data_IF_561089713101
#
_entry.id   IF_561089713101
#
_cell.length_a   1.000
_cell.length_b   1.000
_cell.length_c   1.000
_cell.angle_alpha   90.00
_cell.angle_beta   90.00
_cell.angle_gamma   90.00
#
_symmetry.space_group_name_H-M   'P 1'
#
loop_
_entity.id
_entity.type
_entity.pdbx_description
1 polymer ?
#
# COMPACT_ATOMS: atom_id res chain seq x y z
N UNK A 1 -23.76 -8.21 39.55
CA UNK A 1 -23.77 -8.57 37.55
C UNK A 1 -23.72 -7.39 36.45
N UNK A 2 -22.47 -6.73 35.80
CA UNK A 2 -22.39 -5.69 35.05
C UNK A 2 -23.11 -5.87 33.30
N UNK A 3 -24.18 -5.12 33.40
CA UNK A 3 -24.75 -5.35 32.26
C UNK A 3 -24.27 -4.79 31.35
N UNK A 4 -23.51 -3.56 31.54
CA UNK A 4 -22.65 -2.58 30.07
C UNK A 4 -21.44 -3.88 29.78
N UNK A 5 -21.14 -4.74 30.61
CA UNK A 5 -19.85 -5.63 30.40
C UNK A 5 -20.07 -6.72 29.37
N UNK A 6 -21.09 -7.38 29.39
CA UNK A 6 -22.24 -7.92 29.01
C UNK A 6 -22.97 -7.73 27.43
N UNK A 7 -22.82 -6.33 27.56
CA UNK A 7 -23.81 -5.20 26.37
C UNK A 7 -22.45 -5.64 25.49
N UNK A 8 -21.03 -5.64 26.18
CA UNK A 8 -19.72 -5.26 25.24
C UNK A 8 -19.41 -6.87 25.37
N UNK A 9 -19.42 -7.42 25.80
CA UNK A 9 -19.03 -8.98 25.26
C UNK A 9 -20.05 -9.66 24.65
N UNK A 10 -21.25 -8.94 24.29
CA UNK A 10 -21.81 -9.63 23.46
C UNK A 10 -22.15 -8.93 21.99
N UNK A 11 -21.17 -7.54 21.90
CA UNK A 11 -20.83 -6.59 20.84
C UNK A 11 -19.79 -7.69 20.11
N UNK A 12 -18.89 -7.81 21.15
CA UNK A 12 -17.46 -8.42 20.43
C UNK A 12 -17.89 -9.67 19.91
N UNK A 13 -18.84 -10.28 20.26
CA UNK A 13 -19.33 -11.49 20.03
C UNK A 13 -19.64 -11.89 18.39
N UNK A 14 -20.63 -10.76 18.32
CA UNK A 14 -21.37 -10.52 17.10
C UNK A 14 -20.65 -10.20 16.15
N UNK A 15 -18.93 -9.61 16.63
CA UNK A 15 -17.98 -8.69 15.86
C UNK A 15 -17.21 -10.19 15.23
N UNK A 16 -17.23 -10.97 15.39
CA UNK A 16 -17.00 -12.45 14.60
C UNK A 16 -16.74 -12.21 13.47
N UNK A 17 -15.58 -11.52 12.71
CA UNK A 17 -16.11 -11.81 11.46
C UNK A 17 -14.76 -10.39 10.82
N UNK A 18 -15.16 -9.46 11.68
CA UNK A 18 -13.97 -8.06 11.17
C UNK A 18 -12.76 -7.89 12.03
N UNK A 19 -11.37 -8.15 12.04
CA UNK A 19 -10.56 -7.65 12.22
C UNK A 19 -10.66 -6.24 12.49
N UNK A 20 -10.36 -5.48 13.59
CA UNK A 20 -10.59 -4.00 13.55
C UNK A 20 -10.97 -3.20 12.58
N UNK A 21 -11.60 -2.60 12.08
CA UNK A 21 -11.57 -2.27 10.68
C UNK A 21 -11.33 -1.06 11.05
N UNK A 22 -9.39 -0.70 10.52
CA UNK A 22 -9.17 0.11 10.48
C UNK A 22 -9.66 1.27 9.95
N UNK A 23 -10.02 2.52 10.63
CA UNK A 23 -10.55 3.43 9.97
C UNK A 23 -9.51 4.03 8.48
N UNK A 24 -10.35 3.73 7.35
CA UNK A 24 -8.97 3.89 6.16
C UNK A 24 -9.02 4.78 6.04
N UNK A 25 -10.21 5.84 6.31
CA UNK A 25 -10.42 7.33 6.08
C UNK A 25 -9.83 8.26 7.39
N UNK A 26 -9.72 7.69 8.43
CA UNK A 26 -9.11 8.37 9.57
C UNK A 26 -7.71 7.84 9.30
N UNK A 27 -6.95 7.47 8.38
CA UNK A 27 -5.26 7.14 8.24
C UNK A 27 -5.14 7.44 7.03
N UNK A 28 -5.82 7.49 6.04
CA UNK A 28 -5.55 7.33 4.87
C UNK A 28 -5.89 8.58 3.81
N UNK A 29 -5.44 9.11 3.07
CA UNK A 29 -6.08 10.18 2.37
C UNK A 29 -5.88 9.42 0.95
N UNK A 30 -6.93 9.33 -0.01
CA UNK A 30 -7.59 9.65 -1.36
C UNK A 30 -7.44 10.16 -2.36
N UNK A 31 -7.06 10.74 -3.12
CA UNK A 31 -7.23 12.17 -4.09
C UNK A 31 -8.84 11.61 -4.81
N UNK A 32 -9.03 12.42 -4.98
CA UNK A 32 -10.44 12.35 -6.03
C UNK A 32 -10.44 12.40 -7.16
N UNK A 33 -11.00 11.30 -8.04
CA UNK A 33 -11.23 11.45 -9.69
C UNK A 33 -11.67 12.44 -10.05
N UNK A 34 -10.92 13.23 -11.02
CA UNK A 34 -11.52 14.65 -11.57
C UNK A 34 -11.27 16.06 -10.76
N UNK A 35 -10.29 16.14 -9.65
CA UNK A 35 -10.20 16.56 -8.94
C UNK A 35 -9.05 17.24 -8.97
N UNK A 36 -8.52 18.35 -8.15
CA UNK A 36 -6.84 19.07 -7.50
C UNK A 36 -7.62 19.12 -5.70
N UNK A 37 -6.08 18.65 -5.87
CA UNK A 37 -6.36 19.01 -4.16
C UNK A 37 -4.72 19.52 -3.86
N UNK A 38 -4.24 20.17 -2.95
CA UNK A 38 -3.22 20.41 -2.26
C UNK A 38 -2.85 20.00 -0.88
N UNK A 39 -1.58 19.28 -0.89
CA UNK A 39 -1.03 18.72 -0.13
C UNK A 39 0.45 19.43 0.96
N UNK A 40 1.06 19.01 1.59
CA UNK A 40 1.82 19.09 2.23
C UNK A 40 2.50 17.99 2.32
N UNK A 41 3.52 17.41 1.84
CA UNK A 41 4.22 16.29 2.60
C UNK A 41 5.02 16.41 4.02
N UNK A 42 4.67 16.03 5.21
CA UNK A 42 5.07 16.25 6.27
C UNK A 42 6.56 15.22 6.82
N UNK A 43 7.73 16.18 6.95
CA UNK A 43 8.68 15.20 7.46
C UNK A 43 8.04 13.70 8.34
N UNK A 44 8.46 12.57 8.33
CA UNK A 44 8.07 11.31 8.86
C UNK A 44 8.89 11.16 10.56
N UNK A 45 7.71 11.15 11.05
CA UNK A 45 8.40 10.61 12.76
C UNK A 45 9.26 9.53 12.50
N UNK A 46 9.19 8.78 11.95
CA UNK A 46 9.48 7.62 12.27
C UNK A 46 11.08 6.76 11.01
N UNK A 47 11.15 8.14 10.47
CA UNK A 47 12.10 7.90 9.28
C UNK A 47 12.86 9.55 9.14
N UNK A 48 13.36 10.03 10.13
CA UNK A 48 13.59 11.58 9.93
C UNK A 48 14.56 11.94 8.53
N UNK A 49 15.25 11.36 7.87
CA UNK A 49 15.96 11.59 6.45
C UNK A 49 15.58 11.18 5.34
N UNK A 50 13.97 11.09 5.07
CA UNK A 50 13.72 10.74 4.41
C UNK A 50 11.87 10.30 4.42
N UNK A 51 10.87 11.49 3.77
CA UNK A 51 9.60 11.34 4.12
C UNK A 51 8.35 10.02 3.69
N UNK A 52 8.95 9.36 2.67
CA UNK A 52 8.47 8.24 2.29
C UNK A 52 8.98 6.77 2.64
N UNK A 53 8.02 5.50 2.79
CA UNK A 53 7.67 4.68 3.34
C UNK A 53 7.28 3.75 2.07
N UNK A 54 8.61 2.91 1.42
CA UNK A 54 8.46 1.85 0.79
C UNK A 54 8.05 0.52 0.92
N UNK A 55 6.97 0.55 0.92
CA UNK A 55 6.46 -1.24 1.47
C UNK A 55 6.13 -1.81 -0.35
N UNK A 56 5.87 -3.20 0.42
CA UNK A 56 6.09 -4.46 -0.95
C UNK A 56 4.75 -5.30 -0.69
N UNK A 57 4.17 -5.14 -1.44
CA UNK A 57 2.47 -5.82 -1.13
C UNK A 57 1.89 -7.02 -2.42
N UNK A 58 1.47 -8.08 -1.95
CA UNK A 58 0.79 -8.88 -3.09
C UNK A 58 -0.28 -8.74 -3.39
N UNK A 59 -0.63 -8.76 -4.06
CA UNK A 59 -2.53 -8.51 -5.30
C UNK A 59 -2.62 -9.69 -5.41
N UNK A 60 -4.09 -9.88 -5.33
CA UNK A 60 -5.36 -10.76 -5.97
C UNK A 60 -4.55 -12.17 -5.33
N UNK A 61 -3.62 -12.64 -4.71
CA UNK A 61 -3.11 -14.35 -4.61
C UNK A 61 -3.72 -14.56 -2.96
N UNK A 62 -5.07 -15.20 -3.05
CA UNK A 62 -6.13 -15.59 -1.97
C UNK A 62 -6.80 -14.22 -1.17
N UNK A 63 -6.20 -13.36 -1.11
CA UNK A 63 -6.47 -11.80 -0.56
C UNK A 63 -6.44 -10.93 -1.65
N UNK A 64 -7.42 -9.58 -1.19
CA UNK A 64 -7.21 -8.69 -2.25
C UNK A 64 -5.78 -8.12 -2.08
N UNK A 65 -5.40 -7.64 -0.72
CA UNK A 65 -4.45 -7.55 -0.16
C UNK A 65 -3.19 -8.06 0.65
N UNK A 66 -2.02 -8.56 0.82
CA UNK A 66 -1.07 -8.74 1.75
C UNK A 66 -0.10 -7.86 1.71
N UNK A 67 1.06 -7.62 2.97
CA UNK A 67 2.20 -7.17 3.27
C UNK A 67 3.14 -8.26 2.52
N UNK A 68 3.98 -8.22 1.90
CA UNK A 68 5.06 -9.03 1.76
C UNK A 68 5.88 -9.24 3.13
N UNK A 69 6.75 -10.33 3.31
CA UNK A 69 7.31 -10.67 4.61
C UNK A 69 8.82 -10.01 4.28
N UNK A 70 9.17 -9.98 2.77
CA UNK A 70 10.49 -9.14 2.45
C UNK A 70 10.23 -7.80 3.10
N UNK A 71 9.74 -7.22 3.20
CA UNK A 71 9.54 -5.66 4.04
C UNK A 71 9.99 -6.18 5.92
N UNK A 72 10.09 -7.15 6.30
CA UNK A 72 10.77 -7.48 7.43
C UNK A 72 12.06 -7.96 7.36
N UNK A 73 12.92 -7.80 6.63
CA UNK A 73 13.99 -8.47 6.22
C UNK A 73 14.06 -10.65 6.57
N UNK A 74 12.64 -11.10 6.28
CA UNK A 74 12.32 -12.48 6.48
C UNK A 74 12.22 -13.01 5.22
N UNK A 75 12.26 -14.12 5.30
CA UNK A 75 12.13 -15.34 4.06
C UNK A 75 10.63 -15.11 4.18
N UNK A 76 10.58 -15.03 2.79
CA UNK A 76 9.18 -14.78 1.76
C UNK A 76 8.73 -15.75 1.10
N UNK A 77 7.90 -17.07 1.31
CA UNK A 77 7.29 -18.50 0.75
C UNK A 77 7.21 -17.67 -0.61
N UNK A 78 6.12 -16.71 -1.17
CA UNK A 78 5.65 -16.42 -2.42
C UNK A 78 6.79 -15.94 -2.71
N UNK A 79 7.49 -15.09 -2.80
CA UNK A 79 8.55 -14.53 -3.44
C UNK A 79 9.57 -15.26 -4.01
N UNK A 80 10.25 -16.55 -3.02
CA UNK A 80 11.00 -17.62 -3.63
C UNK A 80 10.54 -18.37 -4.42
N UNK A 81 9.12 -18.91 -4.45
CA UNK A 81 8.07 -19.52 -5.49
C UNK A 81 8.43 -18.71 -6.74
N UNK A 82 7.58 -17.59 -6.89
CA UNK A 82 7.92 -16.79 -7.45
C UNK A 82 9.67 -16.71 -8.77
N UNK A 83 10.69 -16.64 -7.09
CA UNK A 83 11.91 -16.48 -8.17
C UNK A 83 12.56 -17.41 -8.56
N UNK A 84 12.36 -19.17 -8.12
CA UNK A 84 12.20 -20.04 -8.47
C UNK A 84 11.82 -20.56 -10.16
N UNK A 85 10.39 -20.01 -10.24
CA UNK A 85 9.47 -20.13 -11.68
C UNK A 85 10.37 -19.08 -12.58
N UNK A 86 10.49 -17.97 -12.28
CA UNK A 86 11.23 -17.09 -13.13
C UNK A 86 12.39 -17.74 -13.53
N UNK A 87 13.21 -18.58 -12.79
CA UNK A 87 14.57 -19.03 -12.99
C UNK A 87 13.92 -20.09 -13.97
N UNK A 88 13.06 -20.94 -14.11
CA UNK A 88 12.94 -22.12 -15.11
C UNK A 88 13.01 -22.03 -16.58
N UNK A 89 13.20 -20.42 -16.79
CA UNK A 89 12.92 -20.09 -18.33
C UNK A 89 12.10 -20.05 -19.33
N UNK A 90 11.21 -21.15 -18.26
CA UNK A 90 9.49 -21.54 -19.13
C UNK A 90 8.68 -20.45 -19.48
N UNK A 91 7.92 -20.06 -20.41
CA UNK A 91 7.14 -19.09 -20.36
C UNK A 91 6.01 -19.01 -19.53
N UNK A 92 5.60 -19.86 -19.28
CA UNK A 92 4.45 -20.29 -19.01
C UNK A 92 4.35 -19.73 -17.06
N UNK A 93 5.62 -20.18 -16.59
CA UNK A 93 6.03 -19.87 -15.50
C UNK A 93 6.68 -18.31 -14.90
N UNK A 94 7.11 -18.42 -16.62
CA UNK A 94 7.51 -16.91 -16.24
C UNK A 94 6.21 -15.41 -16.18
N UNK A 95 5.12 -15.79 -16.64
CA UNK A 95 4.20 -15.11 -16.80
C UNK A 95 2.94 -15.30 -15.03
N UNK A 96 3.12 -17.08 -15.04
CA UNK A 96 3.06 -16.99 -13.31
C UNK A 96 4.10 -16.28 -12.61
N UNK A 97 4.90 -16.19 -12.52
CA UNK A 97 6.06 -15.43 -11.28
C UNK A 97 5.43 -13.99 -11.40
N UNK A 98 5.81 -13.16 -12.85
CA UNK A 98 5.04 -11.75 -12.68
C UNK A 98 3.63 -11.51 -11.87
N UNK A 99 2.81 -12.35 -11.65
CA UNK A 99 1.82 -12.22 -10.86
C UNK A 99 1.93 -12.71 -9.46
N UNK A 100 3.08 -12.82 -9.05
CA UNK A 100 3.06 -13.75 -7.49
C UNK A 100 4.59 -12.85 -7.39
N UNK A 101 5.39 -11.55 -8.12
CA UNK A 101 6.53 -10.84 -7.49
C UNK A 101 5.29 -9.94 -6.79
N UNK A 102 5.87 -9.22 -5.81
CA UNK A 102 5.09 -8.22 -5.02
C UNK A 102 5.34 -7.15 -5.49
N UNK A 103 4.36 -6.25 -5.51
CA UNK A 103 4.73 -4.73 -6.18
C UNK A 103 4.98 -3.27 -5.07
N UNK A 104 5.70 -2.49 -5.42
CA UNK A 104 5.57 -1.57 -4.70
C UNK A 104 5.21 -0.13 -4.48
N UNK A 105 4.29 0.23 -3.53
CA UNK A 105 3.74 1.37 -2.74
C UNK A 105 4.51 1.88 -2.11
N UNK A 106 4.22 3.48 -2.39
CA UNK A 106 4.89 4.67 -1.52
C UNK A 106 3.95 5.19 -0.54
N UNK A 107 4.16 5.31 0.65
CA UNK A 107 3.67 6.05 1.45
C UNK A 107 4.13 7.09 1.68
N UNK A 108 3.43 8.70 1.65
CA UNK A 108 3.90 9.75 2.27
C UNK A 108 3.07 10.12 3.23
N UNK A 109 3.49 10.36 4.38
CA UNK A 109 2.32 11.69 5.72
C UNK A 109 2.18 12.31 4.99
N UNK A 110 0.85 13.29 4.85
CA UNK A 110 0.75 14.40 4.28
C UNK A 110 -0.48 14.82 4.90
N UNK A 111 0.14 16.25 5.16
CA UNK A 111 -0.98 17.28 5.46
C UNK A 111 -2.26 17.90 4.68
N UNK A 112 -3.38 17.68 4.31
CA UNK A 112 -4.32 18.37 3.29
C UNK A 112 -5.08 19.77 3.44
N UNK A 113 -4.44 20.67 2.57
CA UNK A 113 -5.05 21.76 2.62
C UNK A 113 -7.05 21.84 2.67
N UNK A 114 -7.64 22.22 3.20
CA UNK A 114 -8.66 22.07 3.25
C UNK A 114 -9.70 21.39 4.18
N UNK A 115 -8.57 20.34 5.22
CA UNK A 115 -8.71 18.80 5.37
C UNK A 115 -8.14 18.55 6.87
N UNK A 116 -7.86 20.22 7.18
CA UNK A 116 -6.69 20.39 8.16
C UNK A 116 -6.74 19.59 9.63
N UNK A 117 -8.46 19.51 10.22
CA UNK A 117 -9.19 19.34 11.22
C UNK A 117 -8.56 17.32 11.16
N UNK A 118 -8.66 16.84 9.99
CA UNK A 118 -8.87 15.51 9.97
C UNK A 118 -6.75 15.07 10.39
N UNK A 119 -5.79 16.15 10.40
CA UNK A 119 -4.99 15.64 10.86
C UNK A 119 -3.72 15.21 9.54
N UNK A 120 -2.84 14.58 9.80
CA UNK A 120 -1.72 13.79 9.10
C UNK A 120 -2.12 12.55 8.57
N UNK A 121 -2.34 12.57 7.30
CA UNK A 121 -2.75 11.12 6.87
C UNK A 121 -1.96 10.50 5.65
N UNK A 122 -1.71 8.79 5.70
CA UNK A 122 -0.48 8.64 4.63
C UNK A 122 -2.12 8.45 3.27
N UNK A 123 -0.69 9.24 2.34
CA UNK A 123 -1.45 8.73 0.68
C UNK A 123 -0.72 8.01 0.37
N UNK A 124 -1.10 6.81 -0.60
CA UNK A 124 -0.36 6.17 -1.32
C UNK A 124 -0.21 6.51 -2.82
N UNK A 125 0.79 5.86 -3.78
CA UNK A 125 0.71 6.27 -4.36
C UNK A 125 2.00 5.10 -5.48
N UNK A 126 1.64 5.28 -6.79
CA UNK A 126 2.46 4.15 -6.76
C UNK A 126 4.30 5.07 -7.83
N UNK A 127 5.50 3.77 -8.52
CA UNK A 127 6.24 4.32 -8.66
C UNK A 127 6.41 5.71 -9.56
N UNK A 128 5.44 5.74 -10.59
CA UNK A 128 5.46 7.07 -11.29
C UNK A 128 5.44 8.31 -10.72
N UNK A 129 4.54 8.52 -9.64
CA UNK A 129 4.53 9.70 -8.73
C UNK A 129 5.47 10.06 -8.09
N UNK A 130 6.07 8.88 -7.47
CA UNK A 130 7.46 8.54 -6.49
C UNK A 130 8.91 9.30 -7.64
N UNK A 131 9.23 8.70 -8.47
CA UNK A 131 10.03 8.93 -9.57
C UNK A 131 9.65 10.58 -9.24
N UNK A 132 8.76 11.25 -9.56
CA UNK A 132 8.45 12.66 -9.93
C UNK A 132 8.49 13.53 -9.13
N UNK A 133 8.02 13.04 -7.92
CA UNK A 133 8.42 13.47 -6.73
C UNK A 133 10.07 13.75 -6.43
N UNK A 134 10.71 12.38 -6.19
CA UNK A 134 12.15 12.09 -5.86
C UNK A 134 12.97 13.03 -7.20
N UNK A 135 12.38 13.38 -8.63
CA UNK A 135 12.96 13.87 -9.59
C UNK A 135 12.91 15.79 -8.79
N UNK A 136 11.85 16.04 -8.48
CA UNK A 136 11.62 18.02 -7.84
C UNK A 136 12.67 17.77 -6.65
N UNK A 137 12.91 16.52 -5.24
CA UNK A 137 13.53 16.60 -4.24
C UNK A 137 14.74 16.74 -4.72
N UNK A 138 15.45 16.44 -6.15
CA UNK A 138 16.92 15.77 -6.57
C UNK A 138 17.06 17.30 -6.96
N UNK A 139 16.15 18.27 -7.09
CA UNK A 139 16.32 19.79 -7.69
C UNK A 139 16.89 20.60 -6.54
N UNK A 140 18.31 20.98 -6.80
CA UNK A 140 18.66 22.18 -5.72
C UNK A 140 17.63 23.58 -5.60
N UNK A 141 16.94 23.79 -6.47
CA UNK A 141 16.12 25.16 -6.91
C UNK A 141 14.57 24.80 -6.23
N UNK A 142 14.25 23.50 -6.05
CA UNK A 142 13.20 23.42 -4.92
C UNK A 142 13.65 23.15 -3.26
N UNK A 143 14.99 23.23 -3.23
CA UNK A 143 15.21 22.75 -1.63
C UNK A 143 14.04 21.40 -1.03
N UNK A 144 14.57 21.37 0.34
CA UNK A 144 13.65 20.32 0.91
C UNK A 144 12.24 20.89 0.89
N UNK A 145 10.95 20.38 0.07
CA UNK A 145 10.00 20.46 0.29
C UNK A 145 8.94 20.12 0.91
N UNK A 146 9.61 19.44 2.35
CA UNK A 146 8.88 18.91 3.39
C UNK A 146 9.18 20.24 4.65
N UNK A 147 10.20 20.56 4.39
CA UNK A 147 10.40 21.89 5.89
C UNK A 147 9.71 22.60 6.16
N UNK A 148 9.36 22.26 7.85
CA UNK A 148 7.89 22.67 8.32
C UNK A 148 7.80 24.43 8.42
N UNK A 149 9.00 25.23 8.09
CA UNK A 149 9.07 26.36 7.93
C UNK A 149 8.71 27.23 6.40
N UNK A 150 9.49 26.22 5.99
CA UNK A 150 9.84 26.60 4.53
C UNK A 150 10.23 25.66 3.00
N UNK A 151 8.83 24.42 3.46
CA UNK A 151 8.59 23.63 3.01
C UNK A 151 7.33 24.19 1.56
N UNK A 152 7.22 23.17 0.45
CA UNK A 152 6.70 23.55 -0.81
C UNK A 152 5.33 23.08 -0.42
N UNK A 153 3.88 23.21 -0.74
CA UNK A 153 2.66 22.60 -0.91
C UNK A 153 2.81 21.98 -2.26
N UNK A 154 1.96 20.82 -2.10
CA UNK A 154 1.96 20.32 -4.08
C UNK A 154 0.37 19.61 -4.27
N UNK A 155 -0.01 20.30 -5.38
CA UNK A 155 -0.95 19.83 -6.30
C UNK A 155 -1.33 18.47 -7.05
N UNK A 156 -2.32 17.49 -6.46
CA UNK A 156 -2.04 16.46 -6.60
C UNK A 156 -3.67 16.67 -7.65
N UNK A 157 -3.30 16.27 -8.72
CA UNK A 157 -4.55 16.00 -9.76
C UNK A 157 -4.46 14.65 -10.09
N UNK A 158 -5.91 14.30 -9.97
CA UNK A 158 -6.37 12.60 -10.69
C UNK A 158 -7.24 12.85 -12.10
N UNK A 159 -6.85 12.62 -12.88
CA UNK A 159 -7.28 12.69 -14.40
C UNK A 159 -7.82 11.26 -14.69
N UNK A 160 -9.58 11.22 -14.79
CA UNK A 160 -10.15 9.94 -14.96
C UNK A 160 -9.13 9.30 -16.51
N UNK A 161 -9.36 8.16 -16.64
CA UNK A 161 -8.64 7.01 -17.43
C UNK A 161 -9.50 7.48 -19.08
N UNK A 162 -10.95 7.75 -18.62
CA UNK A 162 -11.63 8.39 -19.95
C UNK A 162 -10.83 9.47 -20.74
N UNK A 163 -10.17 10.75 -20.30
CA UNK A 163 -9.85 11.75 -20.85
C UNK A 163 -8.51 11.40 -21.27
N UNK A 164 -7.56 10.97 -20.27
CA UNK A 164 -6.33 10.53 -20.55
C UNK A 164 -6.38 9.47 -22.02
N UNK A 165 -7.32 8.36 -22.44
CA UNK A 165 -7.64 7.64 -23.36
C UNK A 165 -6.73 6.40 -22.63
N UNK A 166 -6.23 6.22 -20.90
CA UNK A 166 -5.11 5.05 -20.58
C UNK A 166 -6.07 4.03 -20.06
N UNK A 167 -5.68 2.93 -19.56
CA UNK A 167 -6.53 1.96 -19.26
C UNK A 167 -6.93 2.25 -17.31
N UNK A 168 -6.26 2.95 -16.98
CA UNK A 168 -6.28 3.60 -15.48
C UNK A 168 -6.29 4.89 -15.36
N UNK A 169 -6.82 5.73 -14.47
CA UNK A 169 -6.73 6.77 -14.08
C UNK A 169 -5.08 7.51 -14.06
N UNK A 170 -4.73 8.71 -14.21
CA UNK A 170 -3.48 9.27 -14.38
C UNK A 170 -3.23 10.38 -13.25
N UNK A 171 -2.56 10.24 -11.80
CA UNK A 171 -1.93 11.19 -10.88
C UNK A 171 -0.90 11.68 -11.44
N UNK A 172 -0.73 13.30 -11.61
CA UNK A 172 -0.07 13.74 -11.93
C UNK A 172 0.27 14.95 -10.40
N UNK A 173 1.77 15.22 -9.97
CA UNK A 173 2.03 16.10 -9.50
C UNK A 173 2.75 17.45 -9.85
N UNK A 174 2.34 18.20 -8.94
CA UNK A 174 3.15 19.77 -9.45
C UNK A 174 3.17 20.62 -7.87
N UNK A 175 4.60 20.38 -7.87
CA UNK A 175 5.01 21.45 -6.65
C UNK A 175 5.17 22.67 -6.93
N UNK A 176 4.45 23.75 -5.43
CA UNK A 176 4.25 25.35 -5.96
C UNK A 176 5.72 25.89 -5.40
N UNK A 177 5.78 26.99 -6.33
CA UNK A 177 7.04 27.58 -6.73
C UNK A 177 7.44 27.80 -4.94
N UNK A 178 5.99 29.16 -4.26
CA UNK A 178 6.16 29.10 -3.32
C UNK A 178 6.32 28.30 -2.16
N UNK A 179 7.09 29.03 -0.96
CA UNK A 179 7.87 28.41 0.24
C UNK A 179 6.68 28.62 1.21
N UNK A 180 6.20 27.93 1.86
CA UNK A 180 4.91 28.48 2.74
C UNK A 180 5.03 27.20 4.40
N UNK A 181 5.22 27.71 5.23
CA UNK A 181 4.92 26.74 6.52
C UNK A 181 3.34 25.81 6.68
N UNK A 182 4.15 24.63 7.08
CA UNK A 182 3.47 23.24 7.36
C UNK A 182 1.86 23.68 8.12
N UNK A 183 1.66 24.70 9.08
CA UNK A 183 0.74 25.43 9.54
C UNK A 183 1.20 26.68 9.85
N UNK A 184 0.58 27.83 10.59
CA UNK A 184 0.23 28.79 11.37
C UNK A 184 1.17 29.31 12.80
N UNK A 185 0.68 28.08 13.64
CA UNK A 185 1.02 28.17 14.70
C UNK A 185 2.22 26.49 14.82
N UNK A 186 3.16 27.03 15.89
CA UNK A 186 4.27 25.95 16.46
C UNK A 186 3.51 24.81 16.79
N UNK A 187 2.54 25.14 17.99
CA UNK A 187 1.82 23.89 18.87
C UNK A 187 1.39 22.90 17.86
N UNK A 188 0.79 23.42 16.66
CA UNK A 188 0.07 22.73 15.49
C UNK A 188 0.94 21.77 14.72
N UNK A 189 2.07 22.61 14.75
CA UNK A 189 3.19 21.68 13.82
C UNK A 189 3.93 20.62 14.55
N UNK A 190 3.59 20.68 15.76
CA UNK A 190 4.56 19.67 16.84
C UNK A 190 3.46 18.54 16.85
N UNK A 191 2.05 18.55 17.67
CA UNK A 191 1.01 18.38 17.34
C UNK A 191 1.04 17.40 16.17
N UNK A 192 1.01 17.55 14.73
CA UNK A 192 1.56 16.98 13.56
C UNK A 192 2.26 16.15 13.24
N UNK A 193 3.39 16.93 14.16
CA UNK A 193 4.71 15.98 13.65
C UNK A 193 4.58 14.30 15.00
N UNK A 194 4.29 14.52 15.98
CA UNK A 194 3.90 13.73 17.15
C UNK A 194 2.66 12.78 17.04
N UNK A 195 1.44 13.35 16.41
CA UNK A 195 0.36 11.64 16.07
C UNK A 195 0.62 11.57 14.96
N UNK A 196 1.65 11.06 14.01
CA UNK A 196 1.95 10.37 13.04
C UNK A 196 1.85 8.81 13.63
N UNK A 197 1.42 8.28 12.74
CA UNK A 197 1.34 6.39 12.53
C UNK A 197 2.71 6.42 12.15
N UNK A 198 2.89 5.00 12.67
CA UNK A 198 4.24 4.26 11.76
C UNK A 198 2.96 3.56 10.84
N UNK A 199 3.12 3.54 9.71
CA UNK A 199 2.58 2.67 8.50
C UNK A 199 2.27 1.77 8.32
N UNK A 200 3.65 0.48 8.57
CA UNK A 200 3.57 -1.15 8.66
C UNK A 200 2.83 -1.34 9.31
N UNK A 201 2.72 -0.53 10.76
CA UNK A 201 1.57 -1.54 11.81
C UNK A 201 0.49 -1.26 11.68
N UNK A 202 -0.57 -0.34 10.55
CA UNK A 202 -1.73 -0.53 10.08
C UNK A 202 -1.86 -1.58 9.26
N UNK A 203 -1.07 -2.52 9.07
CA UNK A 203 -0.83 -4.06 8.32
C UNK A 203 -1.05 -4.88 9.05
N UNK A 204 -1.75 -6.33 8.63
CA UNK A 204 -1.42 -7.53 9.53
C UNK A 204 0.01 -8.11 8.56
N UNK A 205 0.77 -8.16 9.82
CA UNK A 205 2.12 -9.03 9.29
C UNK A 205 1.59 -10.50 9.54
N UNK A 206 1.90 -11.09 8.07
CA UNK A 206 1.55 -12.59 8.15
C UNK A 206 2.92 -13.04 8.64
N UNK A 207 2.19 -14.97 9.18
CA UNK A 207 3.61 -15.48 9.42
C UNK A 207 4.02 -16.42 7.91
N UNK A 208 5.28 -16.92 7.82
CA UNK A 208 5.60 -17.74 6.69
C UNK A 208 4.78 -18.66 6.44
N UNK A 209 4.28 -19.39 7.24
CA UNK A 209 3.21 -20.62 6.97
C UNK A 209 1.96 -20.25 6.56
N UNK A 210 1.35 -19.44 7.63
CA UNK A 210 0.07 -19.03 6.62
C UNK A 210 0.49 -18.46 5.45
N UNK A 211 1.04 -17.55 4.92
CA UNK A 211 1.69 -16.93 3.91
C UNK A 211 1.64 -18.31 2.37
N UNK A 212 2.28 -19.38 2.79
CA UNK A 212 2.73 -20.98 2.02
C UNK A 212 1.21 -21.49 1.54
N UNK A 213 0.35 -21.10 3.10
CA UNK A 213 -0.80 -22.02 3.03
C UNK A 213 -1.89 -21.05 2.05
N UNK A 214 -1.96 -20.40 2.00
CA UNK A 214 -2.45 -18.70 1.24
C UNK A 214 -2.47 -19.14 -0.19
N UNK A 215 -0.92 -18.99 -0.50
CA UNK A 215 -0.33 -19.39 -1.78
C UNK A 215 -0.13 -21.16 -2.38
N UNK A 216 -0.41 -21.85 -1.26
CA UNK A 216 -1.60 -23.46 -1.81
C UNK A 216 -2.50 -23.31 -2.14
N UNK A 217 -3.10 -22.28 -1.20
CA UNK A 217 -5.06 -22.53 -1.58
C UNK A 217 -5.07 -21.30 -3.10
N UNK A 218 -4.59 -20.59 -3.42
CA UNK A 218 -4.45 -19.95 -4.49
C UNK A 218 -4.22 -20.63 -5.77
N UNK A 219 -3.32 -21.18 -5.77
CA UNK A 219 -2.49 -22.17 -6.94
C UNK A 219 -3.45 -23.37 -6.90
N UNK A 220 -4.51 -24.06 -6.35
CA UNK A 220 -4.94 -25.02 -6.70
C UNK A 220 -6.17 -24.97 -7.35
N UNK A 221 -6.38 -26.04 -8.45
CA UNK A 221 -7.93 -25.78 -9.39
C UNK A 221 -8.98 -25.06 -8.78
N UNK A 222 -9.33 -24.50 -8.94
CA UNK A 222 -10.75 -24.28 -8.25
C UNK A 222 -11.96 -25.61 -8.67
N UNK A 223 -12.20 -26.45 -7.54
CA UNK A 223 -12.86 -27.44 -7.99
C UNK A 223 -14.39 -27.22 -8.07
N UNK A 224 -14.70 -27.75 -9.09
CA UNK A 224 -16.41 -27.69 -9.84
C UNK A 224 -17.56 -27.64 -9.01
N UNK A 225 -17.36 -26.92 -7.98
CA UNK A 225 -18.65 -26.53 -7.19
C UNK A 225 -18.32 -25.13 -7.13
N UNK A 226 -19.86 -24.65 -7.24
CA UNK A 226 -20.12 -23.14 -7.01
C UNK A 226 -19.47 -21.45 -6.81
N UNK A 227 -19.93 -21.12 -8.18
CA UNK A 227 -20.00 -19.91 -8.18
C UNK A 227 -18.88 -18.86 -7.70
N UNK A 228 -17.87 -18.05 -8.37
CA UNK A 228 -17.85 -16.68 -8.91
C UNK A 228 -16.81 -16.55 -9.49
N UNK A 229 -17.02 -15.96 -10.86
CA UNK A 229 -15.81 -15.47 -11.55
C UNK A 229 -14.61 -14.83 -11.32
N UNK A 230 -13.72 -15.01 -10.86
CA UNK A 230 -12.22 -14.91 -10.30
C UNK A 230 -11.61 -15.35 -12.23
N UNK A 231 -11.23 -14.55 -13.12
CA UNK A 231 -10.16 -14.72 -14.16
C UNK A 231 -10.21 -16.16 -14.37
N UNK A 232 -10.14 -16.97 -14.82
CA UNK A 232 -9.79 -18.61 -15.62
C UNK A 232 -8.60 -18.47 -15.98
N UNK A 233 -7.32 -18.61 -15.43
CA UNK A 233 -6.08 -18.96 -15.96
C UNK A 233 -6.00 -20.27 -16.36
N UNK A 234 -6.77 -20.26 -17.95
CA UNK A 234 -6.60 -21.17 -18.90
C UNK A 234 -5.11 -21.68 -18.49
N UNK A 235 -4.92 -22.84 -18.16
CA UNK A 235 -3.40 -23.61 -17.75
C UNK A 235 -3.36 -24.50 -19.43
N UNK A 236 -3.01 -24.31 -20.08
CA UNK A 236 -2.83 -24.77 -21.79
C UNK A 236 -0.54 -25.55 -21.33
N UNK A 237 -1.06 -26.22 -20.38
CA UNK A 237 0.23 -27.66 -19.93
C UNK A 237 0.36 -27.41 -17.93
N UNK A 238 -0.40 -28.60 -18.10
CA UNK A 238 0.03 -29.19 -16.45
C UNK A 238 1.70 -29.72 -16.21
N UNK A 239 2.03 -28.99 -15.77
CA UNK A 239 3.08 -28.64 -15.05
C UNK A 239 2.80 -28.83 -13.92
N UNK A 240 3.49 -30.09 -13.00
CA UNK A 240 2.89 -30.18 -11.77
C UNK A 240 3.49 -29.44 -10.77
N UNK A 241 2.54 -28.48 -10.39
CA UNK A 241 3.28 -27.01 -10.07
C UNK A 241 2.99 -27.09 -8.63
N UNK A 242 1.80 -28.66 -8.02
CA UNK A 242 2.39 -28.76 -6.45
C UNK A 242 3.25 -29.45 -5.93
N UNK A 243 4.01 -30.27 -6.92
CA UNK A 243 5.58 -30.76 -6.84
C UNK A 243 6.19 -30.18 -7.25
N UNK A 244 6.18 -28.74 -7.62
CA UNK A 244 7.07 -27.58 -7.37
C UNK A 244 7.42 -26.93 -6.04
N UNK A 245 6.50 -26.64 -5.77
CA UNK A 245 6.00 -26.30 -4.34
C UNK A 245 6.45 -27.21 -3.55
N UNK A 246 6.35 -28.43 -3.14
CA UNK A 246 6.63 -29.33 -2.16
C UNK A 246 7.90 -29.37 -2.12
N UNK A 247 8.35 -29.45 -3.36
CA UNK A 247 10.13 -29.29 -3.46
C UNK A 247 10.84 -28.11 -2.73
N UNK A 248 9.97 -27.66 -2.62
CA UNK A 248 10.46 -25.76 -2.19
C UNK A 248 10.68 -25.93 -0.91
N UNK A 249 9.99 -26.69 0.03
CA UNK A 249 9.58 -26.18 1.63
C UNK A 249 9.96 -27.54 2.15
N UNK A 250 10.49 -28.49 1.55
CA UNK A 250 11.59 -29.78 2.02
C UNK A 250 13.01 -29.53 2.21
#
# INVERSE_FOLDING_TARGET
MNLDEIKNRLASLNNKGGGKKTDYAANFWKPKEGTKSQIRIVPSKFNKDFPFNELYFYFGIGKPRMLALSNFDTTDPILEFATKLRKSGDQTNMDLAKKLFPKLRVFAPVYVRGEEDKGVRFWEFGKMVYQELLGVMSDEDYGDITDVASGRDITVEVIPAKETGKMFNTTTVRVKPNQTPLAPEATTVESLLDTQKEIISLYKKYQFDEMKDILQGWLKPADEDGGKETEKVESKGKVDINAKLDNLFD
#
